data_IF_175445224181
#
_entry.id   IF_175445224181
#
_cell.length_a   1.000
_cell.length_b   1.000
_cell.length_c   1.000
_cell.angle_alpha   90.00
_cell.angle_beta   90.00
_cell.angle_gamma   90.00
#
_symmetry.space_group_name_H-M   'P 1'
#
loop_
_entity.id
_entity.type
_entity.pdbx_description
1 polymer ?
#
# COMPACT_ATOMS: atom_id res chain seq x y z
N UNK A 1 -51.94 -54.65 -67.64
CA UNK A 1 -51.04 -54.02 -67.80
C UNK A 1 -51.04 -52.66 -67.44
N UNK A 2 -50.02 -52.32 -67.02
CA UNK A 2 -49.37 -50.99 -66.40
C UNK A 2 -48.33 -50.80 -65.46
N UNK A 3 -47.86 -51.08 -66.04
CA UNK A 3 -46.10 -50.28 -65.24
C UNK A 3 -45.88 -49.13 -65.00
N UNK A 4 -45.94 -48.91 -63.58
CA UNK A 4 -45.49 -47.05 -63.31
C UNK A 4 -44.30 -47.28 -63.22
N UNK A 5 -43.63 -46.55 -64.35
CA UNK A 5 -41.79 -46.19 -63.93
C UNK A 5 -41.84 -45.16 -63.26
N UNK A 6 -41.49 -45.37 -61.69
CA UNK A 6 -40.80 -44.55 -61.04
C UNK A 6 -39.58 -44.01 -61.35
N UNK A 7 -39.02 -42.79 -61.82
CA UNK A 7 -37.94 -42.12 -62.48
C UNK A 7 -37.12 -41.62 -60.80
N UNK A 8 -36.03 -42.65 -61.15
CA UNK A 8 -34.93 -42.15 -60.07
C UNK A 8 -34.25 -41.10 -60.23
N UNK A 9 -33.93 -39.98 -59.48
CA UNK A 9 -33.74 -38.85 -59.50
C UNK A 9 -31.95 -39.05 -58.94
N UNK A 10 -31.31 -39.86 -60.31
CA UNK A 10 -29.74 -39.82 -59.98
C UNK A 10 -29.03 -37.71 -59.80
N UNK A 11 -29.38 -37.73 -58.57
CA UNK A 11 -28.19 -36.48 -58.18
C UNK A 11 -26.99 -36.92 -57.77
N UNK A 12 -26.32 -36.38 -59.21
CA UNK A 12 -24.57 -36.33 -59.00
C UNK A 12 -24.37 -35.48 -57.85
N UNK A 13 -23.87 -35.55 -56.85
CA UNK A 13 -23.35 -34.62 -56.24
C UNK A 13 -21.87 -34.26 -56.89
N UNK A 14 -22.14 -32.87 -57.94
CA UNK A 14 -20.31 -32.43 -57.71
C UNK A 14 -19.39 -32.21 -56.87
N UNK A 15 -18.38 -32.40 -57.24
CA UNK A 15 -16.84 -32.68 -56.21
C UNK A 15 -17.08 -31.03 -55.38
N UNK A 16 -17.23 -30.26 -56.09
CA UNK A 16 -17.37 -28.99 -55.09
C UNK A 16 -18.12 -28.73 -53.79
N UNK A 17 -19.22 -29.55 -54.05
CA UNK A 17 -19.96 -29.31 -52.53
C UNK A 17 -19.00 -30.46 -51.66
N UNK A 18 -18.74 -31.70 -52.04
CA UNK A 18 -18.25 -32.67 -50.89
C UNK A 18 -16.60 -31.76 -50.61
N UNK A 19 -16.07 -31.11 -50.97
CA UNK A 19 -14.71 -30.04 -50.72
C UNK A 19 -15.06 -29.30 -49.63
N UNK A 20 -16.46 -28.36 -49.85
CA UNK A 20 -16.92 -27.40 -49.01
C UNK A 20 -17.14 -28.00 -47.43
N UNK A 21 -17.91 -29.44 -47.68
CA UNK A 21 -18.29 -29.98 -46.86
C UNK A 21 -17.32 -30.85 -46.09
N UNK A 22 -16.06 -31.32 -46.59
CA UNK A 22 -15.29 -31.90 -45.69
C UNK A 22 -14.23 -30.73 -45.54
N UNK A 23 -14.39 -29.30 -46.03
CA UNK A 23 -13.52 -27.74 -44.81
C UNK A 23 -14.75 -27.63 -44.28
N UNK A 24 -15.77 -27.81 -43.80
CA UNK A 24 -16.96 -27.19 -43.05
C UNK A 24 -16.41 -27.88 -41.82
N UNK A 25 -16.17 -29.20 -42.11
CA UNK A 25 -16.02 -30.20 -41.35
C UNK A 25 -14.80 -30.64 -40.40
N UNK A 26 -13.56 -30.03 -41.25
CA UNK A 26 -12.45 -29.63 -40.40
C UNK A 26 -12.45 -28.84 -39.69
N UNK A 27 -12.93 -27.90 -40.15
CA UNK A 27 -12.89 -26.02 -39.22
C UNK A 27 -13.96 -26.59 -37.90
N UNK A 28 -14.80 -26.96 -38.34
CA UNK A 28 -15.58 -27.99 -37.31
C UNK A 28 -14.39 -28.22 -35.93
N UNK A 29 -13.81 -29.36 -36.53
CA UNK A 29 -13.19 -30.10 -35.70
C UNK A 29 -12.23 -29.36 -35.25
N UNK A 30 -11.64 -28.58 -35.95
CA UNK A 30 -10.67 -27.42 -35.35
C UNK A 30 -10.96 -26.54 -34.00
N UNK A 31 -11.75 -26.47 -34.06
CA UNK A 31 -13.48 -25.73 -33.00
C UNK A 31 -13.26 -26.10 -31.77
N UNK A 32 -12.87 -27.49 -31.78
CA UNK A 32 -13.04 -28.03 -30.66
C UNK A 32 -11.66 -27.93 -29.44
N UNK A 33 -11.83 -26.83 -28.99
CA UNK A 33 -11.04 -27.10 -27.90
C UNK A 33 -12.06 -27.59 -26.92
N UNK A 34 -11.96 -28.45 -26.21
CA UNK A 34 -11.75 -29.07 -24.63
C UNK A 34 -12.28 -27.49 -23.80
N UNK A 35 -13.40 -27.14 -23.87
CA UNK A 35 -13.12 -26.02 -22.48
C UNK A 35 -13.05 -27.31 -21.21
N UNK A 36 -11.37 -26.99 -20.79
CA UNK A 36 -11.39 -28.21 -19.35
C UNK A 36 -12.25 -26.59 -18.20
N UNK A 37 -13.47 -27.03 -18.31
CA UNK A 37 -13.84 -26.62 -16.76
C UNK A 37 -12.95 -27.45 -16.10
N UNK A 38 -12.27 -26.32 -15.34
CA UNK A 38 -11.76 -26.71 -13.74
C UNK A 38 -12.64 -27.67 -12.87
N UNK A 39 -12.29 -28.54 -12.35
CA UNK A 39 -13.28 -28.77 -11.05
C UNK A 39 -13.52 -27.62 -10.22
N UNK A 40 -14.87 -26.95 -9.96
CA UNK A 40 -14.65 -26.12 -9.40
C UNK A 40 -14.60 -27.01 -7.97
N UNK A 41 -13.57 -25.82 -6.78
CA UNK A 41 -13.20 -26.47 -5.74
C UNK A 41 -12.06 -26.99 -5.97
N UNK A 42 -11.33 -27.44 -6.74
CA UNK A 42 -10.07 -28.19 -6.94
C UNK A 42 -9.07 -27.87 -5.75
N UNK A 43 -8.97 -27.16 -5.13
CA UNK A 43 -8.01 -26.75 -4.29
C UNK A 43 -8.77 -26.96 -2.94
N UNK A 44 -10.11 -27.79 -2.72
CA UNK A 44 -10.75 -27.04 -1.40
C UNK A 44 -10.66 -28.88 -1.13
N UNK A 45 -9.97 -29.68 -0.14
CA UNK A 45 -9.65 -30.88 0.51
C UNK A 45 -10.93 -31.31 0.77
N UNK A 46 -11.02 -32.56 0.95
CA UNK A 46 -12.48 -33.75 0.72
C UNK A 46 -13.32 -33.11 1.92
N UNK A 47 -12.52 -33.04 3.43
CA UNK A 47 -13.16 -32.49 4.49
C UNK A 47 -13.91 -31.35 4.30
N UNK A 48 -13.72 -30.24 3.45
CA UNK A 48 -13.90 -29.27 3.35
C UNK A 48 -15.12 -28.87 2.37
N UNK A 49 -15.06 -29.60 1.13
CA UNK A 49 -15.51 -29.76 -0.14
C UNK A 49 -17.21 -29.49 0.17
N UNK A 50 -17.90 -30.49 0.94
CA UNK A 50 -19.27 -30.20 0.62
C UNK A 50 -19.70 -28.95 1.85
N UNK A 51 -18.98 -28.26 2.37
CA UNK A 51 -19.03 -27.18 3.13
C UNK A 51 -19.24 -26.22 2.44
N UNK A 52 -18.02 -26.06 1.90
CA UNK A 52 -17.26 -24.97 0.33
C UNK A 52 -18.61 -24.72 -0.81
N UNK A 53 -19.43 -26.29 -1.28
CA UNK A 53 -20.17 -26.19 -1.87
C UNK A 53 -21.07 -26.09 -1.36
N UNK A 54 -22.05 -26.14 -0.07
CA UNK A 54 -23.04 -25.59 0.20
C UNK A 54 -23.23 -24.28 0.25
N UNK A 55 -22.06 -23.60 0.49
CA UNK A 55 -21.91 -21.89 0.84
C UNK A 55 -22.02 -21.48 -0.40
N UNK A 56 -21.29 -21.84 -1.48
CA UNK A 56 -21.19 -21.20 -2.87
C UNK A 56 -22.59 -21.56 -3.19
N UNK A 57 -22.87 -22.68 -3.21
CA UNK A 57 -24.28 -23.12 -3.81
C UNK A 57 -24.87 -21.68 -3.65
N UNK A 58 -25.48 -21.40 -1.78
CA UNK A 58 -26.16 -20.95 -1.43
C UNK A 58 -26.39 -19.39 -1.46
N UNK A 59 -24.91 -19.04 -2.26
CA UNK A 59 -24.48 -17.57 -2.96
C UNK A 59 -23.83 -17.03 -1.30
N UNK A 60 -23.45 -17.40 -0.41
CA UNK A 60 -22.92 -17.11 0.15
C UNK A 60 -21.15 -16.59 0.68
N UNK A 61 -21.03 -17.47 -0.60
CA UNK A 61 -19.55 -17.36 -1.10
C UNK A 61 -19.20 -17.36 -2.34
N UNK A 62 -18.49 -16.70 -2.94
CA UNK A 62 -17.87 -16.52 -4.19
C UNK A 62 -16.68 -17.16 -4.47
N UNK A 63 -16.63 -17.76 -5.75
CA UNK A 63 -15.33 -18.48 -6.02
C UNK A 63 -14.31 -17.43 -6.65
N UNK A 64 -13.15 -17.48 -6.85
CA UNK A 64 -12.39 -16.64 -8.01
C UNK A 64 -12.67 -16.84 -9.06
N UNK A 65 -12.24 -16.48 -10.05
CA UNK A 65 -12.43 -15.99 -11.55
C UNK A 65 -11.94 -17.59 -12.08
N UNK A 66 -10.96 -17.84 -11.91
CA UNK A 66 -10.23 -19.19 -12.00
C UNK A 66 -10.82 -20.35 -11.50
N UNK A 67 -12.41 -20.09 -11.13
CA UNK A 67 -12.78 -21.24 -10.18
C UNK A 67 -12.08 -21.35 -8.82
N UNK A 68 -11.12 -21.43 -8.09
CA UNK A 68 -10.48 -21.77 -6.84
C UNK A 68 -11.43 -21.35 -5.84
N UNK A 69 -11.30 -21.67 -4.64
CA UNK A 69 -11.89 -21.37 -3.49
C UNK A 69 -10.35 -20.69 -2.79
N UNK A 70 -9.54 -20.97 -2.97
CA UNK A 70 -8.04 -19.93 -1.97
C UNK A 70 -8.18 -20.12 -0.39
N UNK A 71 -8.65 -21.68 -0.54
CA UNK A 71 -8.86 -21.34 1.48
C UNK A 71 -7.90 -21.46 2.49
N UNK A 72 -6.11 -21.56 1.78
CA UNK A 72 -5.37 -20.90 2.37
C UNK A 72 -4.96 -19.58 2.78
N UNK A 73 -6.05 -18.73 2.01
CA UNK A 73 -5.97 -17.07 2.11
C UNK A 73 -6.63 -16.88 2.90
N UNK A 74 -6.30 -15.29 3.86
CA UNK A 74 -6.77 -14.78 5.18
C UNK A 74 -7.36 -14.05 4.42
N UNK A 75 -9.12 -14.45 5.44
CA UNK A 75 -10.42 -13.66 5.08
C UNK A 75 -10.46 -12.76 6.17
N UNK A 76 -11.03 -11.49 5.17
CA UNK A 76 -11.13 -10.62 6.29
C UNK A 76 -12.19 -10.12 7.00
N UNK A 77 -12.01 -10.03 8.50
CA UNK A 77 -13.28 -10.35 9.19
C UNK A 77 -14.73 -9.05 8.82
N UNK A 78 -14.38 -8.42 8.08
CA UNK A 78 -15.91 -7.42 7.12
C UNK A 78 -16.44 -8.32 6.68
N UNK A 79 -15.38 -9.09 5.95
CA UNK A 79 -15.68 -10.38 4.38
C UNK A 79 -16.83 -11.44 5.57
N UNK A 80 -16.37 -11.86 6.21
CA UNK A 80 -16.73 -12.89 7.08
C UNK A 80 -17.92 -12.68 8.04
N UNK A 81 -18.27 -11.20 8.63
CA UNK A 81 -19.24 -10.45 9.06
C UNK A 81 -20.59 -10.27 7.46
N UNK A 82 -19.86 -9.82 6.43
CA UNK A 82 -20.94 -10.14 5.82
C UNK A 82 -21.60 -11.37 5.14
N UNK A 83 -20.86 -12.07 4.83
CA UNK A 83 -21.54 -13.82 5.08
C UNK A 83 -22.46 -14.14 6.24
N UNK A 84 -21.78 -13.97 7.35
CA UNK A 84 -22.73 -14.40 8.10
C UNK A 84 -24.25 -13.55 8.23
N UNK A 85 -24.18 -12.08 8.10
CA UNK A 85 -25.14 -11.22 7.74
C UNK A 85 -26.31 -11.85 7.02
N UNK A 86 -25.66 -12.12 5.70
CA UNK A 86 -26.42 -12.90 4.45
C UNK A 86 -27.25 -14.09 5.11
N UNK A 87 -25.85 -14.51 5.57
CA UNK A 87 -27.18 -16.28 6.20
C UNK A 87 -28.07 -16.33 7.27
N UNK A 88 -27.89 -14.98 7.64
CA UNK A 88 -29.33 -15.05 9.15
C UNK A 88 -30.21 -14.05 8.27
N UNK A 89 -30.01 -13.47 7.69
CA UNK A 89 -31.20 -12.80 6.59
C UNK A 89 -31.94 -14.09 5.76
N UNK A 90 -31.30 -14.77 5.21
CA UNK A 90 -31.43 -16.28 4.34
C UNK A 90 -32.14 -17.05 5.65
N UNK A 91 -32.18 -16.91 6.82
CA UNK A 91 -33.00 -18.16 7.57
C UNK A 91 -34.21 -17.44 8.28
N UNK A 92 -33.80 -16.09 8.56
CA UNK A 92 -34.83 -15.69 8.69
C UNK A 92 -35.99 -15.13 8.13
N UNK A 93 -35.62 -15.29 6.49
CA UNK A 93 -37.10 -14.96 5.16
C UNK A 93 -37.24 -16.75 5.32
N UNK A 94 -36.93 -17.89 5.78
CA UNK A 94 -37.41 -19.46 6.16
C UNK A 94 -36.02 -19.99 4.48
N UNK A 95 -35.76 -19.51 3.83
CA UNK A 95 -34.78 -20.14 2.29
C UNK A 95 -33.71 -21.00 3.39
N UNK A 96 -33.52 -21.16 4.25
CA UNK A 96 -32.53 -21.93 4.69
C UNK A 96 -32.35 -22.45 6.12
N UNK A 97 -33.44 -24.24 5.71
CA UNK A 97 -33.98 -24.58 7.30
C UNK A 97 -32.41 -24.26 8.17
N UNK A 98 -32.57 -23.97 9.32
CA UNK A 98 -32.00 -23.53 10.56
C UNK A 98 -32.16 -24.32 12.41
N UNK A 99 -31.77 -24.85 12.93
CA UNK A 99 -32.30 -25.17 14.15
C UNK A 99 -32.33 -23.72 15.05
N UNK A 100 -32.97 -23.35 15.76
CA UNK A 100 -33.41 -22.56 16.69
C UNK A 100 -32.32 -21.78 17.36
N UNK A 101 -31.31 -23.14 18.04
CA UNK A 101 -30.28 -22.73 18.30
C UNK A 101 -29.40 -21.89 17.67
N UNK A 102 -29.16 -22.49 16.52
CA UNK A 102 -27.79 -22.02 15.73
C UNK A 102 -28.42 -20.66 14.86
N UNK A 103 -29.47 -19.96 14.55
CA UNK A 103 -29.86 -18.81 14.94
C UNK A 103 -29.63 -17.77 15.81
N UNK A 104 -29.55 -18.14 16.83
CA UNK A 104 -29.39 -17.60 18.09
C UNK A 104 -27.92 -17.45 18.17
N UNK A 105 -27.04 -18.99 17.88
CA UNK A 105 -25.61 -18.07 18.04
C UNK A 105 -25.13 -17.19 16.88
N UNK A 106 -25.24 -17.63 15.87
CA UNK A 106 -25.11 -16.47 14.52
C UNK A 106 -25.60 -14.97 14.93
N UNK A 107 -26.51 -14.86 15.62
CA UNK A 107 -27.21 -13.45 15.79
C UNK A 107 -26.50 -13.15 16.67
N UNK A 108 -25.71 -13.66 18.11
CA UNK A 108 -25.11 -13.27 18.80
C UNK A 108 -23.67 -12.55 18.21
N UNK A 109 -23.47 -13.64 17.62
CA UNK A 109 -22.00 -13.83 17.24
C UNK A 109 -22.30 -12.64 15.71
N UNK A 110 -23.35 -11.70 15.19
CA UNK A 110 -23.14 -10.72 14.43
C UNK A 110 -22.96 -9.67 14.76
N UNK A 111 -23.87 -9.75 16.08
CA UNK A 111 -23.96 -8.43 17.31
C UNK A 111 -22.38 -8.31 17.50
N UNK A 112 -21.43 -9.02 18.38
CA UNK A 112 -20.09 -9.02 18.74
C UNK A 112 -18.86 -8.76 17.70
N UNK A 113 -19.55 -9.12 16.45
CA UNK A 113 -18.35 -8.56 15.20
C UNK A 113 -18.68 -6.85 14.52
N UNK A 114 -20.24 -6.99 14.75
CA UNK A 114 -20.54 -5.18 14.47
C UNK A 114 -19.97 -4.33 15.08
N UNK A 115 -19.70 -4.82 16.67
CA UNK A 115 -19.65 -4.34 18.02
C UNK A 115 -18.25 -4.04 17.76
N UNK A 116 -17.30 -4.80 17.46
CA UNK A 116 -15.94 -5.11 16.77
C UNK A 116 -15.87 -4.36 15.78
N UNK A 117 -16.38 -4.17 14.62
CA UNK A 117 -15.96 -2.80 13.48
C UNK A 117 -16.23 -1.85 14.22
N UNK A 118 -17.19 -1.45 14.58
CA UNK A 118 -17.50 -0.08 15.28
C UNK A 118 -16.08 0.42 16.18
N UNK A 119 -15.75 -0.35 17.34
CA UNK A 119 -14.61 -0.27 17.93
C UNK A 119 -13.15 -0.07 17.22
N UNK A 120 -13.20 -0.36 16.04
CA UNK A 120 -12.03 -1.01 14.92
C UNK A 120 -12.17 0.65 14.14
N UNK A 121 -13.48 1.01 13.45
CA UNK A 121 -13.36 2.35 13.08
C UNK A 121 -13.07 3.50 14.26
N UNK A 122 -13.40 3.33 15.28
CA UNK A 122 -12.86 4.40 16.49
C UNK A 122 -11.45 4.44 16.82
N UNK A 123 -11.21 3.10 16.87
CA UNK A 123 -9.58 3.35 16.96
C UNK A 123 -8.59 3.82 15.54
N UNK A 124 -9.21 3.67 14.38
CA UNK A 124 -8.70 4.19 13.34
C UNK A 124 -8.53 5.78 13.39
N UNK A 125 -9.99 6.10 13.41
CA UNK A 125 -9.82 7.52 13.92
C UNK A 125 -9.11 7.81 14.65
N UNK A 126 -8.75 7.46 16.12
CA UNK A 126 -7.74 7.78 17.22
C UNK A 126 -6.16 7.78 16.50
N UNK A 127 -6.08 6.81 15.52
CA UNK A 127 -4.94 6.86 15.16
C UNK A 127 -4.64 8.10 14.13
N UNK A 128 -5.42 8.19 13.01
CA UNK A 128 -5.23 9.17 12.38
C UNK A 128 -5.27 10.53 12.95
N UNK A 129 -6.12 10.84 14.13
CA UNK A 129 -5.77 12.07 14.73
C UNK A 129 -4.56 11.94 15.71
N UNK A 130 -3.87 10.84 16.25
CA UNK A 130 -2.47 10.85 16.37
C UNK A 130 -1.37 10.99 15.71
N UNK A 131 -1.17 10.53 14.39
CA UNK A 131 -0.80 10.73 13.29
C UNK A 131 -0.49 12.49 12.92
N UNK A 132 -1.66 13.19 12.81
CA UNK A 132 -1.95 14.59 12.78
C UNK A 132 -1.65 15.03 13.82
N UNK A 133 -1.72 15.04 15.03
CA UNK A 133 -0.35 15.72 16.20
C UNK A 133 0.85 15.05 15.59
N UNK A 134 1.64 13.99 15.28
CA UNK A 134 3.16 14.11 14.67
C UNK A 134 3.69 14.94 14.06
N UNK A 135 2.72 14.75 12.87
CA UNK A 135 2.73 15.78 11.65
C UNK A 135 3.05 16.78 11.81
N UNK A 136 2.14 17.62 12.64
CA UNK A 136 2.11 19.17 13.43
C UNK A 136 3.22 19.35 14.21
N UNK A 137 3.53 18.46 15.00
CA UNK A 137 4.93 18.24 16.16
C UNK A 137 6.08 17.93 15.25
N UNK A 138 6.16 17.44 14.44
CA UNK A 138 7.36 17.58 13.29
C UNK A 138 7.41 18.88 12.58
N UNK A 139 6.36 19.42 11.91
CA UNK A 139 6.32 20.73 11.42
C UNK A 139 7.65 21.73 12.33
N UNK A 140 6.51 22.02 13.78
CA UNK A 140 7.28 22.93 15.02
C UNK A 140 8.54 22.63 14.99
N UNK A 141 8.92 21.22 15.39
CA UNK A 141 10.29 21.25 15.34
C UNK A 141 11.45 21.42 14.34
N UNK A 142 11.00 21.32 12.86
CA UNK A 142 11.52 21.64 11.81
C UNK A 142 12.02 22.95 11.78
N UNK A 143 10.96 23.67 12.50
CA UNK A 143 11.00 25.05 12.33
C UNK A 143 12.10 25.78 13.28
N UNK A 144 11.48 24.66 14.60
CA UNK A 144 12.95 25.69 16.11
C UNK A 144 14.13 25.14 15.67
N UNK A 145 14.58 23.65 14.80
CA UNK A 145 15.60 23.55 13.87
C UNK A 145 16.27 24.55 12.97
N UNK A 146 15.43 25.54 12.41
CA UNK A 146 15.83 26.50 11.06
C UNK A 146 16.16 27.32 11.95
N UNK A 147 15.43 27.80 13.04
CA UNK A 147 15.88 29.02 14.26
C UNK A 147 16.98 29.05 14.47
N UNK A 148 17.19 27.50 15.02
CA UNK A 148 18.59 27.30 16.21
C UNK A 148 19.83 27.51 15.20
N UNK A 149 19.41 26.51 14.22
CA UNK A 149 20.69 26.70 12.97
C UNK A 149 21.14 28.33 12.75
N UNK A 150 19.77 29.31 12.24
CA UNK A 150 20.27 30.39 11.85
C UNK A 150 20.80 31.36 12.95
N UNK A 151 20.30 30.74 14.30
CA UNK A 151 20.96 31.84 15.23
C UNK A 151 22.27 31.44 15.86
N UNK A 152 22.71 29.93 15.28
CA UNK A 152 24.25 29.47 15.34
C UNK A 152 25.00 29.87 14.48
N UNK A 153 24.68 30.36 13.35
CA UNK A 153 25.55 31.21 12.32
C UNK A 153 25.58 32.31 12.39
N UNK A 154 24.78 33.15 12.71
CA UNK A 154 24.90 34.50 13.23
C UNK A 154 25.96 34.51 14.60
N UNK A 155 25.58 34.15 15.15
CA UNK A 155 26.62 33.70 16.46
C UNK A 155 28.23 33.13 16.15
N UNK A 156 28.08 32.51 15.09
CA UNK A 156 29.45 31.83 14.45
C UNK A 156 30.21 33.15 14.13
N UNK A 157 29.08 34.00 13.29
CA UNK A 157 29.81 35.16 12.46
C UNK A 157 30.10 36.67 13.04
N UNK A 158 29.28 36.46 14.33
CA UNK A 158 29.54 37.72 15.21
C UNK A 158 31.21 37.01 16.08
N UNK A 159 31.45 35.85 16.31
CA UNK A 159 32.10 35.47 17.15
C UNK A 159 33.57 35.91 16.33
N UNK A 160 33.46 35.10 14.74
CA UNK A 160 34.40 35.43 13.46
C UNK A 160 35.03 37.15 13.27
N UNK A 161 33.73 37.80 13.47
CA UNK A 161 34.08 39.47 13.44
C UNK A 161 34.78 39.99 14.90
N UNK A 162 34.63 39.55 16.05
CA UNK A 162 35.16 40.19 17.38
C UNK A 162 36.97 39.17 17.18
N UNK A 163 36.71 38.08 16.74
CA UNK A 163 38.14 37.55 17.11
C UNK A 163 39.12 38.57 15.66
N UNK A 164 38.72 39.34 14.57
CA UNK A 164 39.14 39.80 13.52
C UNK A 164 39.79 41.02 14.54
N UNK A 165 38.57 41.74 15.01
CA UNK A 165 38.94 43.34 15.82
C UNK A 165 40.13 42.70 17.04
N UNK A 166 39.90 41.60 17.69
CA UNK A 166 41.26 41.60 18.60
C UNK A 166 42.36 41.25 18.18
N UNK A 167 42.21 40.76 16.73
CA UNK A 167 43.65 40.33 16.21
C UNK A 167 44.11 42.19 15.04
N UNK A 168 43.57 42.75 15.02
CA UNK A 168 43.87 44.00 14.92
C UNK A 168 44.06 44.68 15.81
N UNK A 169 43.71 44.45 17.44
CA UNK A 169 43.60 45.27 18.36
C UNK A 169 45.38 45.23 19.29
N UNK A 170 45.35 43.52 18.62
CA UNK A 170 46.98 42.76 18.94
C UNK A 170 47.81 43.13 18.43
N UNK A 171 47.82 43.70 16.78
CA UNK A 171 48.80 44.25 16.17
C UNK A 171 48.75 45.60 15.90
N UNK A 172 48.17 46.63 16.47
CA UNK A 172 48.06 47.92 17.40
C UNK A 172 49.13 47.81 18.37
N UNK A 173 48.50 47.06 19.81
CA UNK A 173 49.75 47.13 20.71
C UNK A 173 50.94 47.03 20.23
N UNK A 174 51.46 45.92 19.07
CA UNK A 174 52.94 45.57 18.89
C UNK A 174 53.56 46.50 18.45
N UNK A 175 52.66 47.08 17.60
CA UNK A 175 52.84 48.65 16.96
C UNK A 175 53.92 49.46 17.92
N UNK A 176 52.49 50.02 18.58
CA UNK A 176 53.38 50.84 19.82
C UNK A 176 54.13 50.36 20.78
N UNK A 177 54.19 49.04 20.60
CA UNK A 177 55.32 48.60 21.91
C UNK A 177 56.75 48.96 21.57
N UNK A 178 56.65 48.58 20.00
CA UNK A 178 57.97 49.00 19.08
C UNK A 178 57.89 50.11 18.77
N UNK A 179 57.07 50.92 18.85
CA UNK A 179 57.36 52.54 18.57
C UNK A 179 58.06 53.02 20.04
N UNK A 180 57.26 52.61 20.88
CA UNK A 180 57.98 52.86 22.52
C UNK A 180 59.28 52.64 22.71
N UNK A 181 59.89 51.62 21.97
CA UNK A 181 60.89 51.05 22.16
C UNK A 181 62.15 51.90 21.84
N UNK A 182 61.99 51.87 20.39
CA UNK A 182 62.30 53.02 19.72
C UNK A 182 62.61 54.81 19.98
N UNK A 183 61.68 55.26 20.68
CA UNK A 183 61.45 56.56 21.07
C UNK A 183 62.59 56.25 22.39
N UNK A 184 62.34 54.86 23.21
CA UNK A 184 63.17 54.90 24.35
C UNK A 184 65.12 54.67 24.13
N UNK A 185 65.19 53.92 23.03
CA UNK A 185 66.69 54.04 22.73
C UNK A 185 67.18 55.63 22.31
N UNK A 186 66.31 56.36 21.83
CA UNK A 186 66.79 57.80 20.97
C UNK A 186 66.60 58.71 22.30
N UNK A 187 65.70 58.62 23.57
CA UNK A 187 66.10 59.24 24.42
C UNK A 187 67.65 58.61 24.91
N UNK A 188 67.45 57.47 24.95
CA UNK A 188 68.92 56.92 25.92
C UNK A 188 69.83 56.96 25.02
N UNK A 189 70.48 57.66 23.58
CA UNK A 189 71.17 58.33 22.94
C UNK A 189 71.27 59.71 23.27
N UNK A 190 70.32 60.73 23.60
CA UNK A 190 70.19 61.92 23.63
C UNK A 190 70.82 62.04 24.64
N UNK A 191 70.28 61.74 26.48
CA UNK A 191 71.27 61.40 27.31
C UNK A 191 73.00 61.16 27.54
N UNK A 192 72.87 60.25 26.59
CA UNK A 192 74.29 60.07 26.29
C UNK A 192 75.41 60.70 25.90
N UNK A 193 74.44 62.04 25.23
CA UNK A 193 75.36 62.93 24.68
C UNK A 193 75.88 64.18 25.46
N UNK A 194 74.71 64.31 26.46
CA UNK A 194 74.96 65.01 27.69
C UNK A 194 75.82 65.08 29.02
N UNK A 195 76.14 63.35 29.03
CA UNK A 195 76.79 63.41 30.06
C UNK A 195 78.23 63.08 30.13
N UNK A 196 78.71 62.96 28.46
CA UNK A 196 80.29 63.12 28.13
C UNK A 196 80.86 64.26 28.34
N UNK A 197 81.89 64.90 29.08
CA UNK A 197 82.71 65.30 29.74
C UNK A 197 83.06 66.70 28.24
#
# INVERSE_FOLDING_TARGET
MRKEESRVYHITLTSKWKLKVVVAVLTMLLIAVPVVAGRPFSDVPEWAYQAVKKLVDGGYLELYEDGTFQGNNAVNRYTLAMVVAKMLVNIGEGVTPAGREDVTLLRKLSNEFQNQLVLLTVKNKELEERLSKIEEGKMILAEDQTKNTSGIKLLSDEAKALRGEIAALQSEITKIAADILKEKRQVDSIEGKFVSP
#
